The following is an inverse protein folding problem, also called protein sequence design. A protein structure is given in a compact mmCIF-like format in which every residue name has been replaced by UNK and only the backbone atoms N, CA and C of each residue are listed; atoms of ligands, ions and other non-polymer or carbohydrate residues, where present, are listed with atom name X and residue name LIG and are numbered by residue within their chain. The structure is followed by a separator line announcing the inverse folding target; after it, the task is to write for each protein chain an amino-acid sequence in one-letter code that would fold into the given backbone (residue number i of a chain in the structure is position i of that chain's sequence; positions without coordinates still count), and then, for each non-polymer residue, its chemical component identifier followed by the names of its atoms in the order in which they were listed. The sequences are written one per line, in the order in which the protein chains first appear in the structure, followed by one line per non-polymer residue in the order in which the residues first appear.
data_IF_433104146109
#
_entry.id   IF_433104146109
#
_cell.length_a   1.000
_cell.length_b   1.000
_cell.length_c   1.000
_cell.angle_alpha   90.00
_cell.angle_beta   90.00
_cell.angle_gamma   90.00
#
_symmetry.space_group_name_H-M   'P 1'
#
loop_
_entity.id
_entity.type
_entity.pdbx_description
1 polymer ?
#
# COMPACT_ATOMS: atom_id res chain seq x y z
N UNK A 1 4.57 2.92 20.48
CA UNK A 1 4.23 2.95 18.88
C UNK A 1 3.54 1.70 18.67
N UNK A 2 2.21 1.92 18.40
CA UNK A 2 1.85 0.55 17.89
C UNK A 2 0.67 0.80 16.70
N UNK A 3 1.50 1.44 15.65
CA UNK A 3 0.93 1.66 14.67
C UNK A 3 1.43 0.94 13.32
N UNK A 4 0.47 0.63 12.25
CA UNK A 4 0.40 -0.50 11.62
C UNK A 4 2.23 0.40 10.61
N UNK A 5 2.97 -0.64 10.21
CA UNK A 5 3.89 -0.30 9.38
C UNK A 5 3.79 0.51 8.43
N UNK A 6 4.95 1.56 8.22
CA UNK A 6 4.69 2.27 6.85
C UNK A 6 5.07 1.47 5.79
N UNK A 7 3.97 1.52 4.65
CA UNK A 7 4.22 1.04 3.41
C UNK A 7 5.55 1.52 2.26
N UNK A 8 5.61 2.82 2.56
CA UNK A 8 6.22 3.49 1.88
C UNK A 8 8.05 2.99 2.29
N UNK A 9 8.41 3.01 3.65
CA UNK A 9 9.54 2.38 4.40
C UNK A 9 9.99 0.71 4.87
N UNK A 10 8.80 -0.07 4.15
CA UNK A 10 8.98 -1.51 4.49
C UNK A 10 9.00 -2.11 2.73
N UNK A 11 9.50 -3.41 2.96
CA UNK A 11 9.76 -3.99 1.94
C UNK A 11 9.22 -5.48 2.78
N UNK A 12 8.57 -6.78 1.67
CA UNK A 12 8.49 -7.76 1.52
C UNK A 12 9.14 -8.85 0.51
N UNK A 13 9.20 -10.11 0.80
CA UNK A 13 10.22 -10.56 -0.36
C UNK A 13 9.14 -12.27 0.33
N UNK A 14 8.33 -12.14 -0.85
CA UNK A 14 7.69 -13.67 -1.09
C UNK A 14 8.67 -15.12 -1.83
N UNK A 15 8.92 -15.89 -0.93
CA UNK A 15 9.77 -16.97 -1.85
C UNK A 15 8.99 -18.56 -1.44
N UNK A 16 8.78 -18.68 -2.86
CA UNK A 16 8.72 -20.34 -2.77
C UNK A 16 9.12 -20.89 -3.88
N UNK A 17 9.16 -22.39 -3.42
CA UNK A 17 9.56 -23.14 -4.61
C UNK A 17 8.10 -23.96 -4.70
N UNK A 18 7.79 -24.20 -5.89
CA UNK A 18 6.52 -25.04 -6.27
C UNK A 18 7.01 -26.43 -6.88
N UNK A 19 7.84 -26.11 -8.02
CA UNK A 19 8.22 -27.30 -9.17
C UNK A 19 10.06 -27.33 -8.22
N UNK A 20 9.75 -28.33 -8.43
CA UNK A 20 11.14 -29.48 -8.09
C UNK A 20 11.80 -30.34 -9.02
N UNK A 21 13.07 -30.42 -9.04
CA UNK A 21 13.21 -31.87 -10.04
C UNK A 21 13.70 -33.03 -9.57
N UNK A 22 13.96 -33.15 -7.94
CA UNK A 22 14.20 -34.70 -7.58
C UNK A 22 13.35 -34.58 -6.25
N UNK A 23 12.76 -33.45 -5.85
CA UNK A 23 11.05 -33.23 -4.70
C UNK A 23 10.45 -33.56 -5.30
N UNK A 24 9.24 -33.70 -4.27
CA UNK A 24 7.45 -33.89 -5.08
C UNK A 24 7.18 -32.37 -5.13
N UNK A 25 6.45 -32.10 -6.10
CA UNK A 25 5.78 -30.84 -6.63
C UNK A 25 4.76 -30.31 -5.30
N UNK A 26 5.02 -29.04 -5.36
CA UNK A 26 4.12 -28.10 -4.49
C UNK A 26 3.14 -26.93 -4.90
N UNK A 27 2.12 -27.63 -6.07
CA UNK A 27 1.68 -26.50 -6.78
C UNK A 27 0.95 -25.17 -6.43
N UNK A 28 0.72 -25.52 -4.95
CA UNK A 28 -0.16 -24.62 -3.83
C UNK A 28 0.56 -23.36 -3.85
N UNK A 29 1.47 -23.86 -3.27
CA UNK A 29 2.98 -22.92 -3.29
C UNK A 29 3.13 -21.65 -4.23
N UNK A 30 2.60 -22.09 -5.66
CA UNK A 30 2.33 -20.79 -6.52
C UNK A 30 1.23 -19.68 -6.31
N UNK A 31 -0.21 -20.35 -6.03
CA UNK A 31 -0.93 -19.36 -5.96
C UNK A 31 -0.95 -18.81 -4.15
N UNK A 32 -0.03 -19.55 -2.93
CA UNK A 32 0.00 -19.21 -2.37
C UNK A 32 0.82 -17.16 -2.33
N UNK A 33 2.11 -17.40 -3.32
CA UNK A 33 2.88 -16.22 -3.73
C UNK A 33 1.80 -15.30 -3.97
N UNK A 34 0.86 -16.02 -4.95
CA UNK A 34 0.14 -14.49 -6.13
C UNK A 34 -0.63 -14.32 -5.46
N UNK A 35 -1.71 -14.82 -4.46
CA UNK A 35 -2.73 -14.23 -3.75
C UNK A 35 -1.80 -13.72 -2.48
N UNK A 36 -0.64 -13.94 -1.62
CA UNK A 36 -0.28 -13.26 -0.51
C UNK A 36 0.60 -12.15 -1.27
N UNK A 37 0.86 -11.98 -2.10
CA UNK A 37 1.52 -10.91 -2.52
C UNK A 37 0.15 -9.77 -2.91
N UNK A 38 -0.74 -10.08 -3.59
CA UNK A 38 -2.47 -9.55 -3.71
C UNK A 38 -2.78 -8.95 -2.59
N UNK A 39 -3.04 -9.62 -1.47
CA UNK A 39 -3.33 -9.54 -0.13
C UNK A 39 -2.57 -8.54 0.58
N UNK A 40 -1.15 -8.10 0.39
CA UNK A 40 -0.19 -7.26 1.25
C UNK A 40 0.03 -5.83 0.31
N UNK A 41 -0.54 -6.10 -1.15
CA UNK A 41 -0.33 -5.01 -1.60
C UNK A 41 -1.86 -4.20 -1.48
N UNK A 42 -2.77 -5.02 -0.67
CA UNK A 42 -4.35 -4.13 -1.05
C UNK A 42 -4.06 -3.09 0.12
N UNK A 43 -4.68 -2.11 -0.32
CA UNK A 43 -4.59 -1.05 0.75
C UNK A 43 -5.32 -1.02 1.91
N UNK A 44 -6.38 -1.79 2.15
CA UNK A 44 -7.51 -2.33 3.49
C UNK A 44 -7.00 -3.34 4.11
N UNK A 45 -5.25 -3.93 4.23
CA UNK A 45 -4.80 -4.70 4.73
C UNK A 45 -3.75 -3.57 5.04
N UNK A 46 -2.51 -4.08 4.08
CA UNK A 46 -1.25 -3.21 4.66
C UNK A 46 -0.73 -1.84 3.84
N UNK A 47 -0.97 -2.53 2.01
CA UNK A 47 -1.23 -1.46 1.26
C UNK A 47 0.78 -1.32 0.88
N UNK A 48 0.54 -2.27 0.88
CA UNK A 48 2.96 -2.17 0.33
C UNK A 48 2.67 -2.25 -0.80
N UNK A 49 3.22 -0.90 -1.62
CA UNK A 49 3.44 -0.59 -3.01
C UNK A 49 3.89 -1.86 -3.84
N UNK A 50 3.58 -2.19 -4.89
CA UNK A 50 3.51 -3.35 -5.41
C UNK A 50 4.98 -3.60 -6.03
N UNK A 51 6.12 -2.58 -5.74
CA UNK A 51 7.51 -2.65 -6.46
C UNK A 51 8.46 -3.07 -5.17
N UNK A 52 7.57 -2.95 -3.97
CA UNK A 52 7.97 -3.52 -2.25
C UNK A 52 8.00 -4.69 -2.38
N UNK A 53 7.03 -5.52 -2.97
CA UNK A 53 6.89 -6.79 -2.82
C UNK A 53 7.29 -7.26 -3.63
N UNK A 54 8.10 -8.09 -3.13
CA UNK A 54 9.23 -9.05 -4.46
C UNK A 54 9.01 -10.34 -4.16
N UNK A 55 8.38 -11.19 -5.72
CA UNK A 55 8.22 -12.54 -5.47
C UNK A 55 9.71 -13.52 -6.25
N UNK A 56 9.95 -14.09 -5.45
CA UNK A 56 11.26 -15.03 -5.95
C UNK A 56 10.74 -16.65 -6.34
N UNK A 57 10.06 -16.85 -7.23
CA UNK A 57 9.18 -18.57 -7.71
C UNK A 57 10.19 -19.26 -8.14
N UNK A 58 10.64 -20.48 -7.73
CA UNK A 58 10.81 -21.63 -7.88
C UNK A 58 12.86 -21.06 -8.11
N UNK A 59 13.38 -20.83 -6.89
CA UNK A 59 14.93 -20.04 -6.92
C UNK A 59 15.78 -21.45 -7.13
N UNK A 60 16.95 -21.33 -8.24
CA UNK A 60 17.84 -22.80 -9.14
C UNK A 60 18.59 -22.69 -7.73
N UNK A 61 19.33 -21.65 -6.82
CA UNK A 61 20.54 -21.20 -6.29
C UNK A 61 20.25 -20.65 -5.49
N UNK A 62 21.52 -20.51 -4.33
CA UNK A 62 21.57 -19.94 -3.48
C UNK A 62 20.64 -18.03 -3.36
N UNK A 63 21.91 -18.13 -4.24
CA UNK A 63 21.65 -15.91 -4.82
C UNK A 63 20.32 -15.64 -4.97
N UNK A 64 19.47 -16.58 -5.84
CA UNK A 64 18.60 -16.08 -6.26
C UNK A 64 17.75 -16.11 -5.19
N UNK A 65 17.74 -16.29 -4.07
CA UNK A 65 16.93 -16.70 -2.97
C UNK A 65 17.25 -15.55 -1.68
N UNK A 66 18.44 -15.53 -1.93
CA UNK A 66 19.37 -14.80 -0.93
C UNK A 66 19.19 -13.30 -1.41
N UNK A 67 20.05 -12.77 -2.26
CA UNK A 67 19.83 -11.47 -3.01
C UNK A 67 18.62 -10.64 -3.05
N UNK A 68 17.81 -10.89 -3.20
CA UNK A 68 16.14 -10.63 -3.04
C UNK A 68 15.97 -9.95 -1.44
N UNK A 69 16.43 -10.68 -0.99
CA UNK A 69 15.98 -10.64 0.63
C UNK A 69 17.14 -9.43 1.25
N UNK A 70 18.15 -9.54 0.56
CA UNK A 70 19.41 -8.63 0.80
C UNK A 70 18.95 -7.45 0.82
N UNK A 71 18.76 -7.02 -0.58
CA UNK A 71 18.41 -5.38 -1.20
C UNK A 71 17.13 -5.43 -0.75
N UNK A 72 16.19 -5.95 -0.05
CA UNK A 72 15.10 -5.83 0.26
C UNK A 72 15.13 -5.16 1.86
N UNK A 73 16.60 -5.45 2.76
CA UNK A 73 16.90 -5.15 3.93
C UNK A 73 17.88 -3.82 3.77
N UNK A 74 18.44 -3.95 3.02
CA UNK A 74 18.73 -2.54 2.78
C UNK A 74 18.12 -1.26 2.37
N UNK A 75 17.12 -1.81 1.50
CA UNK A 75 15.81 -0.92 1.33
C UNK A 75 14.91 -0.46 2.65
N UNK A 76 14.83 -1.75 3.30
CA UNK A 76 13.63 -1.66 4.22
C UNK A 76 14.03 -0.65 5.87
N UNK A 77 13.51 0.56 5.98
CA UNK A 77 13.66 0.89 7.10
C UNK A 77 12.17 0.44 8.35
N UNK A 78 11.23 0.77 7.83
CA UNK A 78 10.79 0.37 8.58
C UNK A 78 10.31 -0.92 9.40
N UNK A 79 10.01 -1.58 8.08
CA UNK A 79 9.53 -3.28 8.23
C UNK A 79 9.86 -4.35 6.90
N UNK A 80 10.56 -5.10 7.52
CA UNK A 80 10.93 -6.53 6.43
C UNK A 80 10.07 -7.72 6.71
N UNK A 81 9.45 -7.76 5.53
CA UNK A 81 8.74 -9.55 5.93
C UNK A 81 9.50 -10.52 4.51
N UNK A 82 9.67 -11.62 5.18
CA UNK A 82 10.51 -12.30 4.52
C UNK A 82 9.52 -13.77 4.66
N UNK A 83 8.34 -14.48 3.52
CA UNK A 83 7.97 -15.53 3.76
C UNK A 83 8.85 -16.10 2.40
N UNK A 84 8.79 -17.81 3.00
CA UNK A 84 8.91 -18.78 2.28
C UNK A 84 8.17 -19.79 2.71
N UNK A 85 7.50 -20.54 1.72
CA UNK A 85 6.39 -21.97 1.00
C UNK A 85 7.39 -22.37 -0.08
N UNK A 86 7.73 -24.10 0.77
CA UNK A 86 8.26 -24.78 0.26
C UNK A 86 8.85 -26.80 1.11
N UNK A 87 9.45 -27.17 0.85
CA UNK A 87 10.30 -28.01 1.31
C UNK A 87 11.44 -27.56 2.76
N UNK A 88 11.41 -27.95 3.38
CA UNK A 88 12.07 -27.66 4.86
C UNK A 88 13.02 -29.48 5.34
N UNK A 89 14.06 -29.16 4.93
CA UNK A 89 14.95 -30.32 5.09
C UNK A 89 15.98 -30.49 6.57
N UNK A 90 16.35 -31.45 7.32
CA UNK A 90 17.35 -31.29 8.00
C UNK A 90 18.66 -32.18 7.60
N UNK A 91 19.52 -31.78 8.35
CA UNK A 91 20.63 -32.97 7.78
C UNK A 91 20.23 -34.00 9.32
N UNK A 92 20.72 -35.06 8.97
CA UNK A 92 21.02 -36.23 9.87
C UNK A 92 21.48 -36.04 10.84
N UNK A 93 23.21 -35.10 10.64
CA UNK A 93 23.91 -34.82 11.96
C UNK A 93 24.14 -33.60 12.47
N UNK A 94 23.21 -32.59 11.86
CA UNK A 94 22.63 -31.58 12.20
C UNK A 94 21.19 -31.09 12.47
N UNK A 95 20.88 -30.11 13.84
CA UNK A 95 19.63 -29.88 13.58
C UNK A 95 19.47 -28.73 13.13
N UNK A 96 19.83 -28.44 12.17
CA UNK A 96 19.32 -27.13 11.55
C UNK A 96 18.69 -27.11 9.84
N UNK A 97 17.94 -26.30 10.15
CA UNK A 97 17.03 -26.13 8.85
C UNK A 97 17.75 -25.72 7.28
N UNK A 98 17.07 -26.68 6.16
CA UNK A 98 17.35 -26.10 4.90
C UNK A 98 16.32 -26.04 3.77
N UNK A 99 16.36 -24.54 3.61
CA UNK A 99 15.18 -24.53 2.91
C UNK A 99 15.56 -24.75 1.16
N UNK A 100 14.61 -25.43 0.65
CA UNK A 100 14.65 -26.24 -0.86
C UNK A 100 14.48 -25.46 -1.63
N UNK A 101 15.35 -25.72 -2.98
CA UNK A 101 15.76 -24.99 -3.93
C UNK A 101 15.00 -25.90 -5.54
N UNK A 102 14.68 -25.32 -6.15
CA UNK A 102 14.02 -25.98 -7.61
C UNK A 102 15.27 -27.32 -7.89
N UNK A 103 16.56 -27.51 -7.40
CA UNK A 103 17.29 -28.69 -7.17
C UNK A 103 17.59 -29.33 -6.44
N UNK A 104 17.34 -28.80 -5.15
CA UNK A 104 17.50 -29.92 -3.92
C UNK A 104 16.99 -30.97 -3.79
N UNK A 105 17.91 -32.23 -3.34
CA UNK A 105 17.72 -33.86 -3.48
C UNK A 105 17.33 -34.02 -1.57
N UNK A 106 16.58 -34.87 -1.60
CA UNK A 106 16.61 -35.32 -0.27
C UNK A 106 17.73 -35.85 0.63
N UNK A 107 18.39 -36.10 1.65
CA UNK A 107 19.75 -36.15 2.49
C UNK A 107 20.45 -35.35 2.18
N UNK A 108 20.92 -34.19 0.95
CA UNK A 108 21.80 -33.46 0.40
C UNK A 108 21.36 -32.15 0.95
N UNK A 109 21.64 -31.52 1.84
CA UNK A 109 21.71 -30.16 2.70
C UNK A 109 22.70 -29.20 2.13
N UNK A 110 23.92 -29.52 0.88
CA UNK A 110 24.48 -28.54 0.10
C UNK A 110 23.63 -28.50 -0.97
N UNK A 111 22.61 -28.87 -1.86
CA UNK A 111 22.04 -28.61 -2.64
C UNK A 111 20.58 -27.71 -2.38
N UNK A 112 20.52 -27.18 -0.88
CA UNK A 112 19.41 -26.32 -0.41
C UNK A 112 19.89 -24.96 0.16
N UNK A 113 19.30 -23.78 0.68
CA UNK A 113 20.04 -23.12 1.41
C UNK A 113 19.81 -23.65 3.16
N UNK A 114 20.96 -23.43 3.73
CA UNK A 114 20.58 -23.55 5.04
C UNK A 114 19.91 -21.74 5.45
N UNK A 115 19.14 -21.87 6.36
CA UNK A 115 18.29 -21.28 7.10
C UNK A 115 18.95 -20.08 7.92
N UNK A 116 20.08 -20.52 8.16
CA UNK A 116 21.24 -19.43 8.65
C UNK A 116 21.60 -18.62 8.03
N UNK A 117 22.03 -18.55 6.82
CA UNK A 117 21.98 -17.55 5.84
C UNK A 117 20.66 -16.61 5.79
N UNK A 118 19.99 -17.45 5.70
CA UNK A 118 18.52 -16.36 5.55
C UNK A 118 18.32 -15.32 6.78
N UNK A 119 19.04 -16.05 7.90
CA UNK A 119 18.76 -15.36 8.97
C UNK A 119 19.89 -14.06 9.37
N UNK A 120 21.27 -14.54 8.89
CA UNK A 120 22.18 -13.59 8.56
C UNK A 120 21.93 -12.25 7.47
N UNK A 121 21.07 -12.29 6.49
CA UNK A 121 20.53 -11.52 5.93
C UNK A 121 20.01 -10.49 6.33
N UNK A 122 18.66 -11.00 7.47
CA UNK A 122 17.73 -10.66 8.02
C UNK A 122 18.30 -9.62 9.41
N UNK A 123 19.63 -10.32 9.87
CA UNK A 123 20.42 -9.39 11.17
C UNK A 123 20.85 -7.87 10.33
N UNK A 124 21.49 -8.35 9.10
CA UNK A 124 22.16 -7.23 8.30
C UNK A 124 21.33 -6.35 8.12
N UNK A 125 20.16 -6.16 7.92
CA UNK A 125 19.33 -5.60 7.68
C UNK A 125 18.83 -4.13 8.53
N UNK A 126 17.96 -3.07 7.60
CA UNK A 126 18.16 -1.69 8.66
C UNK A 126 16.60 -2.18 9.12
N UNK A 127 16.00 -2.74 8.72
CA UNK A 127 14.47 -2.33 9.06
C UNK A 127 14.47 -2.76 10.81
N UNK A 128 13.64 -1.81 11.50
CA UNK A 128 13.59 -2.09 12.69
C UNK A 128 12.49 -3.24 13.21
N UNK A 129 11.54 -3.31 12.69
CA UNK A 129 11.04 -4.95 12.74
C UNK A 129 11.37 -5.88 11.66
N UNK A 130 11.58 -7.23 12.15
CA UNK A 130 12.41 -8.08 10.93
C UNK A 130 11.16 -9.18 11.62
N UNK A 131 10.23 -9.84 9.97
CA UNK A 131 9.54 -10.54 10.17
C UNK A 131 9.67 -11.97 9.45
N UNK A 132 9.81 -13.13 9.55
CA UNK A 132 9.98 -13.96 8.89
C UNK A 132 8.72 -14.76 9.24
N UNK A 133 8.38 -15.68 7.56
CA UNK A 133 6.88 -16.91 7.45
C UNK A 133 7.48 -17.74 7.24
N UNK A 134 7.47 -19.04 7.89
CA UNK A 134 8.18 -20.44 7.45
C UNK A 134 7.02 -20.93 7.02
N UNK A 135 6.28 -21.40 5.90
CA UNK A 135 5.14 -22.52 5.31
C UNK A 135 6.03 -23.31 4.86
N UNK A 136 6.53 -25.04 5.56
CA UNK A 136 7.50 -25.58 5.26
C UNK A 136 7.38 -26.88 5.77
N UNK A 137 7.54 -28.08 5.33
CA UNK A 137 7.55 -29.52 6.05
C UNK A 137 8.89 -29.41 6.43
N UNK A 138 8.56 -29.88 7.39
CA UNK A 138 10.09 -30.11 8.25
C UNK A 138 10.22 -31.75 8.70
N UNK A 139 10.85 -32.36 7.48
CA UNK A 139 10.63 -33.61 7.12
C UNK A 139 12.06 -34.29 7.31
N UNK A 140 11.91 -34.68 8.67
CA UNK A 140 13.10 -35.45 9.32
C UNK A 140 12.53 -36.70 10.45
N UNK A 141 12.94 -37.88 10.18
CA UNK A 141 12.78 -38.78 11.45
C UNK A 141 13.01 -38.37 13.01
N UNK A 142 13.43 -36.85 12.94
CA UNK A 142 13.55 -35.94 14.20
C UNK A 142 12.40 -35.72 14.88
N UNK A 143 11.47 -35.94 13.80
CA UNK A 143 10.17 -35.51 15.04
C UNK A 143 9.22 -36.32 15.51
N UNK A 144 9.72 -37.56 15.65
CA UNK A 144 9.44 -38.62 16.82
C UNK A 144 9.98 -38.40 17.71
N UNK A 145 11.87 -38.01 18.13
CA UNK A 145 12.51 -37.40 18.90
C UNK A 145 12.04 -36.78 19.80
N UNK A 146 11.72 -35.41 19.10
CA UNK A 146 11.44 -33.73 19.45
C UNK A 146 10.06 -33.78 20.28
N UNK A 147 8.89 -34.34 19.84
CA UNK A 147 7.68 -34.47 20.82
C UNK A 147 8.05 -34.82 21.81
N UNK A 148 9.57 -34.94 22.57
CA UNK A 148 10.12 -35.04 23.72
C UNK A 148 10.73 -32.66 24.43
N UNK A 149 10.51 -32.10 23.25
CA UNK A 149 11.33 -31.01 23.17
C UNK A 149 10.78 -30.26 22.38
N UNK A 150 9.56 -29.78 22.67
CA UNK A 150 8.75 -28.77 22.35
C UNK A 150 9.58 -27.35 21.69
N UNK A 151 10.51 -27.19 22.60
CA UNK A 151 11.39 -25.61 22.62
C UNK A 151 12.43 -25.46 21.66
N UNK A 152 12.97 -26.91 20.83
CA UNK A 152 13.89 -26.05 19.73
C UNK A 152 14.16 -25.49 18.56
N UNK A 153 12.73 -26.09 17.95
CA UNK A 153 12.45 -25.47 16.54
C UNK A 153 12.34 -23.52 16.78
N UNK A 154 11.83 -22.88 17.56
CA UNK A 154 11.36 -21.79 18.26
C UNK A 154 13.10 -21.19 18.68
N UNK A 155 13.72 -21.81 19.13
CA UNK A 155 15.27 -21.23 19.99
C UNK A 155 16.32 -21.38 18.48
N UNK A 156 16.18 -22.17 17.45
CA UNK A 156 17.33 -22.23 16.32
C UNK A 156 16.38 -21.21 14.77
N UNK A 157 15.05 -20.74 15.27
CA UNK A 157 14.37 -19.95 14.28
C UNK A 157 14.76 -18.87 14.97
N UNK A 158 15.02 -18.10 16.15
CA UNK A 158 15.30 -17.03 16.81
C UNK A 158 16.23 -16.29 15.98
N UNK A 159 15.72 -14.80 15.82
CA UNK A 159 16.69 -13.73 14.79
C UNK A 159 16.47 -12.49 15.75
N UNK A 160 17.53 -12.09 16.20
CA UNK A 160 17.62 -10.67 17.32
C UNK A 160 16.37 -9.88 16.70
N UNK A 161 15.55 -9.19 17.03
CA UNK A 161 14.76 -8.44 16.85
C UNK A 161 13.34 -9.28 15.81
N UNK A 162 13.16 -10.47 15.44
CA UNK A 162 12.70 -10.95 14.86
C UNK A 162 11.43 -11.87 14.62
N UNK A 163 10.31 -12.24 14.28
CA UNK A 163 9.41 -12.80 14.59
C UNK A 163 9.13 -14.01 13.84
N UNK A 164 9.32 -15.36 14.10
CA UNK A 164 9.22 -16.08 13.65
C UNK A 164 8.10 -17.27 13.51
N UNK A 165 6.81 -17.43 12.41
CA UNK A 165 6.04 -18.23 12.26
C UNK A 165 6.39 -19.68 11.45
N UNK A 166 6.01 -20.17 12.52
CA UNK A 166 6.24 -21.82 11.46
C UNK A 166 5.37 -22.92 11.13
N UNK A 167 5.02 -23.18 10.03
CA UNK A 167 4.12 -24.52 9.97
C UNK A 167 5.15 -25.62 9.82
N UNK A 168 4.78 -26.26 11.30
CA UNK A 168 5.68 -28.13 10.97
C UNK A 168 4.93 -29.02 10.55
N UNK A 169 3.96 -29.49 9.67
CA UNK A 169 3.56 -30.58 8.96
C UNK A 169 4.52 -31.60 9.42
N UNK A 170 3.95 -33.24 9.71
CA UNK A 170 4.63 -34.57 9.92
C UNK A 170 4.61 -34.52 8.14
N UNK A 171 4.29 -34.31 7.64
CA UNK A 171 4.32 -34.99 6.29
C UNK A 171 3.87 -33.60 5.14
N UNK A 172 4.25 -33.80 3.51
CA UNK A 172 3.55 -33.08 2.75
C UNK A 172 1.75 -33.25 2.34
N UNK A 173 1.60 -34.55 2.88
CA UNK A 173 -0.74 -34.06 3.01
C UNK A 173 -0.89 -33.15 4.14
N UNK A 174 -0.13 -32.55 4.94
CA UNK A 174 -0.33 -31.92 6.03
C UNK A 174 -0.36 -30.95 5.52
N UNK A 175 1.13 -30.55 4.58
CA UNK A 175 1.64 -29.27 4.27
C UNK A 175 0.47 -28.59 2.91
N UNK A 176 -0.07 -29.48 1.93
CA UNK A 176 -0.44 -28.95 0.99
C UNK A 176 -1.17 -30.14 0.66
N UNK A 177 -2.81 -30.27 1.45
CA UNK A 177 -3.65 -31.18 0.81
C UNK A 177 -4.25 -31.14 -0.13
N UNK A 178 -4.24 -32.55 -0.65
CA UNK A 178 -4.55 -33.26 -2.53
C UNK A 178 -5.67 -32.16 -2.57
N UNK A 179 -6.02 -31.68 -3.53
CA UNK A 179 -7.30 -30.75 -4.47
C UNK A 179 -7.35 -28.96 -3.65
N UNK A 180 -6.51 -28.97 -2.62
CA UNK A 180 -6.29 -27.67 -1.94
C UNK A 180 -5.46 -26.64 -2.51
N UNK A 181 -6.12 -25.20 -2.85
CA UNK A 181 -5.99 -24.39 -3.85
C UNK A 181 -4.61 -23.70 -3.09
N UNK A 182 -4.51 -23.39 -1.88
CA UNK A 182 -3.31 -23.44 -0.52
C UNK A 182 -2.41 -24.13 -0.18
N UNK A 183 -1.58 -24.79 0.88
CA UNK A 183 -0.97 -24.95 1.62
C UNK A 183 -1.77 -24.76 3.19
N UNK A 184 -2.12 -25.54 3.80
CA UNK A 184 -2.76 -25.69 4.96
C UNK A 184 -2.59 -23.91 5.85
N UNK A 185 -1.20 -24.11 6.43
CA UNK A 185 -1.28 -22.71 6.86
C UNK A 185 -1.53 -21.40 5.99
N UNK A 186 -0.89 -20.92 4.62
CA UNK A 186 -1.46 -20.37 4.29
C UNK A 186 -2.92 -19.94 3.84
N UNK A 187 -3.32 -20.83 3.65
CA UNK A 187 -5.03 -20.58 2.95
C UNK A 187 -5.76 -20.00 4.49
N UNK A 188 -5.35 -20.74 5.32
CA UNK A 188 -5.39 -19.89 7.20
C UNK A 188 -5.26 -18.42 7.29
N UNK A 189 -4.30 -17.77 6.75
CA UNK A 189 -3.53 -16.61 7.00
C UNK A 189 -4.33 -15.93 5.90
N UNK A 190 -4.36 -16.20 4.32
CA UNK A 190 -5.13 -15.89 3.20
C UNK A 190 -6.82 -15.45 3.71
N UNK A 191 -7.82 -16.40 4.46
CA UNK A 191 -8.73 -15.98 4.82
C UNK A 191 -8.95 -15.24 5.98
N UNK A 192 -7.45 -15.12 6.86
CA UNK A 192 -7.61 -13.95 8.07
C UNK A 192 -7.60 -12.39 7.19
N UNK A 193 -6.56 -12.67 6.99
CA UNK A 193 -6.47 -11.09 6.17
C UNK A 193 -7.57 -10.52 4.82
N UNK A 194 -8.54 -11.89 4.32
CA UNK A 194 -9.38 -11.50 3.29
C UNK A 194 -10.74 -11.47 4.30
N UNK A 195 -11.12 -12.13 5.16
CA UNK A 195 -12.26 -12.09 6.02
C UNK A 195 -12.33 -11.10 7.25
N UNK A 196 -10.73 -10.74 8.19
CA UNK A 196 -10.41 -10.45 9.15
C UNK A 196 -11.19 -10.80 10.51
N UNK A 197 -11.18 -9.72 11.56
CA UNK A 197 -11.80 -10.51 12.64
C UNK A 197 -13.14 -9.71 13.17
N UNK A 198 -14.56 -9.95 12.86
CA UNK A 198 -15.50 -9.34 13.57
C UNK A 198 -15.43 -9.00 15.09
N UNK A 199 -15.01 -9.47 15.74
CA UNK A 199 -14.64 -9.10 17.70
C UNK A 199 -13.12 -8.81 17.67
N UNK A 200 -12.60 -8.87 16.79
CA UNK A 200 -10.88 -8.79 16.81
C UNK A 200 -10.97 -6.63 16.97
N UNK A 201 -9.34 -6.32 17.22
CA UNK A 201 -9.09 -5.05 17.21
C UNK A 201 -8.99 -4.50 15.70
N UNK A 202 -9.05 -3.43 15.72
CA UNK A 202 -8.91 -2.98 13.97
C UNK A 202 -7.34 -2.86 13.77
N UNK A 203 -6.27 -3.34 13.99
CA UNK A 203 -5.39 -3.45 14.12
C UNK A 203 -5.11 -5.17 14.32
N UNK A 204 -4.81 -5.86 13.22
CA UNK A 204 -4.17 -7.12 13.75
C UNK A 204 -2.86 -7.53 14.01
N UNK A 205 -2.56 -7.39 14.96
CA UNK A 205 -0.87 -8.10 15.37
C UNK A 205 -0.79 -9.00 14.96
N UNK A 206 1.04 -9.21 15.57
CA UNK A 206 1.23 -11.07 15.14
C UNK A 206 0.77 -11.98 15.68
N UNK A 207 1.19 -11.49 17.31
CA UNK A 207 0.36 -12.53 18.47
C UNK A 207 -0.98 -12.76 17.61
N UNK A 208 -2.29 -11.80 17.89
CA UNK A 208 -2.98 -12.01 17.27
C UNK A 208 -3.36 -13.25 15.77
N UNK A 209 -2.45 -12.68 15.01
CA UNK A 209 -2.31 -13.58 13.41
C UNK A 209 -2.22 -15.09 14.25
N UNK A 210 -1.48 -15.16 14.78
CA UNK A 210 -0.75 -16.50 15.42
C UNK A 210 -1.79 -17.32 15.55
N UNK A 211 -2.31 -16.46 17.04
CA UNK A 211 -3.67 -17.57 17.82
C UNK A 211 -4.56 -17.96 17.44
N UNK A 212 -5.10 -16.96 15.75
CA UNK A 212 -6.20 -17.40 15.15
C UNK A 212 -6.09 -18.46 14.35
N UNK A 213 -4.77 -18.28 13.72
CA UNK A 213 -4.40 -19.52 12.98
C UNK A 213 -4.22 -20.74 14.02
N UNK A 214 -3.53 -21.05 15.31
CA UNK A 214 -3.15 -21.70 16.04
C UNK A 214 -4.90 -22.79 16.24
N UNK A 215 -5.91 -21.64 16.48
CA UNK A 215 -7.53 -22.32 17.05
C UNK A 215 -7.46 -22.89 15.72
N UNK A 216 -7.94 -22.02 14.36
CA UNK A 216 -8.63 -22.52 12.96
C UNK A 216 -7.78 -23.78 12.42
N UNK A 217 -5.98 -23.95 13.00
CA UNK A 217 -5.12 -25.18 12.28
C UNK A 217 -5.81 -26.15 13.30
N UNK A 218 -6.25 -26.07 14.55
CA UNK A 218 -6.48 -26.80 15.69
C UNK A 218 -8.41 -27.68 15.23
N UNK A 219 -8.99 -26.53 14.92
CA UNK A 219 -10.33 -27.02 14.40
C UNK A 219 -10.57 -27.88 13.29
N UNK A 220 -9.48 -27.52 12.74
CA UNK A 220 -9.46 -28.16 11.29
C UNK A 220 -8.82 -29.99 11.08
N UNK A 221 -7.98 -30.23 12.69
CA UNK A 221 -7.26 -31.63 12.51
C UNK A 221 -5.66 -31.30 12.28
N UNK A 222 -5.12 -29.47 11.50
CA UNK A 222 -3.99 -29.43 10.91
C UNK A 222 -3.34 -29.23 11.96
N UNK A 223 -1.44 -29.21 11.24
CA UNK A 223 -0.64 -28.83 12.35
C UNK A 223 -0.60 -27.58 12.67
N UNK A 224 -0.17 -27.48 13.96
CA UNK A 224 -0.23 -26.31 14.69
C UNK A 224 1.11 -25.39 14.59
N UNK A 225 0.90 -24.03 14.26
CA UNK A 225 2.42 -23.21 14.19
C UNK A 225 2.34 -23.10 15.26
N UNK A 226 3.46 -22.99 15.42
CA UNK A 226 4.75 -22.43 16.17
C UNK A 226 5.30 -20.87 16.02
N UNK A 227 5.90 -20.30 17.00
CA UNK A 227 6.12 -18.74 16.94
C UNK A 227 7.47 -18.88 18.11
N UNK A 228 8.79 -18.06 17.19
CA UNK A 228 9.58 -17.39 18.26
C UNK A 228 9.64 -16.30 18.33
N UNK A 229 9.68 -15.22 19.25
CA UNK A 229 9.87 -13.82 18.95
C UNK A 229 10.85 -13.30 20.12
N UNK A 230 11.76 -12.13 20.11
CA UNK A 230 12.26 -11.06 21.10
C UNK A 230 11.49 -10.03 20.63
N UNK A 231 11.88 -9.45 22.02
CA UNK A 231 11.72 -7.61 22.25
C UNK A 231 10.34 -7.55 21.98
N UNK A 232 9.16 -9.08 22.11
CA UNK A 232 7.91 -8.16 22.11
C UNK A 232 7.44 -7.80 20.76
N UNK A 233 8.27 -7.78 19.92
CA UNK A 233 7.67 -7.61 18.14
C UNK A 233 6.32 -8.38 17.68
N UNK A 234 5.82 -9.00 18.42
CA UNK A 234 4.50 -9.83 18.02
C UNK A 234 3.39 -8.68 18.51
N UNK A 235 3.56 -8.05 19.55
CA UNK A 235 2.18 -7.10 19.56
C UNK A 235 1.84 -5.62 18.89
N UNK A 236 2.93 -5.63 17.81
CA UNK A 236 3.27 -4.04 17.13
C UNK A 236 1.93 -4.85 15.67
N UNK A 237 1.12 -4.04 15.82
CA UNK A 237 -0.31 -3.88 14.64
C UNK A 237 0.75 -4.47 13.21
N UNK A 238 0.20 -5.61 12.61
CA UNK A 238 0.94 -5.53 10.98
C UNK A 238 -0.02 -5.92 10.13
N UNK A 239 -1.39 -6.02 10.07
CA UNK A 239 -2.21 -5.25 8.73
C UNK A 239 -3.63 -4.94 9.94
N UNK A 240 -3.94 -4.00 8.73
CA UNK A 240 -5.90 -3.55 9.08
C UNK A 240 -6.71 -4.91 9.27
N UNK A 241 -7.51 -4.83 10.02
CA UNK A 241 -8.48 -5.77 9.96
C UNK A 241 -9.54 -5.36 8.87
N UNK A 242 -9.90 -6.11 8.14
CA UNK A 242 -11.00 -5.76 7.27
C UNK A 242 -12.41 -5.59 7.79
N UNK A 243 -12.44 -6.93 9.10
CA UNK A 243 -14.00 -7.04 9.52
C UNK A 243 -14.06 -5.34 10.32
N UNK A 244 -13.08 -4.90 10.55
CA UNK A 244 -13.52 -3.45 11.17
C UNK A 244 -13.59 -2.29 10.59
N UNK A 245 -13.04 -2.39 9.38
CA UNK A 245 -13.04 -1.69 7.78
C UNK A 245 -14.36 -1.28 7.56
N UNK A 246 -15.34 -2.19 7.40
CA UNK A 246 -16.67 -1.98 6.91
C UNK A 246 -17.71 -0.99 7.65
N UNK A 247 -17.27 -1.07 9.15
CA UNK A 247 -17.49 -0.38 10.36
C UNK A 247 -17.27 1.19 10.43
N UNK A 248 -16.65 1.59 9.23
CA UNK A 248 -17.14 3.31 9.01
C UNK A 248 -18.73 3.61 8.11
N UNK A 249 -19.24 3.88 9.30
CA UNK A 249 -20.49 4.28 8.47
C UNK A 249 -20.19 4.94 7.24
N UNK A 250 -21.09 4.58 6.44
CA UNK A 250 -20.80 4.72 5.10
C UNK A 250 -20.81 6.59 5.12
N UNK A 251 -19.98 7.10 4.64
CA UNK A 251 -20.40 8.66 4.47
C UNK A 251 -21.62 8.92 3.88
N UNK A 252 -22.39 9.49 3.97
CA UNK A 252 -23.70 10.15 4.36
C UNK A 252 -24.03 10.21 3.22
N UNK A 253 -25.17 9.91 2.56
CA UNK A 253 -25.79 9.90 1.46
C UNK A 253 -25.07 11.35 0.41
N UNK A 254 -23.89 10.54 -0.79
CA UNK A 254 -23.63 11.84 -1.63
C UNK A 254 -24.06 12.55 -2.78
N UNK A 255 -24.23 13.64 -2.09
CA UNK A 255 -25.11 15.00 -2.46
C UNK A 255 -25.23 15.27 -3.65
N UNK A 256 -25.67 15.36 -4.67
CA UNK A 256 -25.31 15.83 -6.21
C UNK A 256 -24.46 16.77 -6.03
N UNK A 257 -24.52 18.15 -4.98
CA UNK A 257 -23.72 18.90 -4.49
C UNK A 257 -22.24 18.88 -4.52
N UNK A 258 -21.94 17.64 -3.75
CA UNK A 258 -20.46 17.19 -3.28
C UNK A 258 -20.04 16.51 -4.28
N UNK A 259 -20.56 15.65 -5.19
CA UNK A 259 -20.11 15.19 -6.20
C UNK A 259 -19.77 15.99 -7.55
N UNK A 260 -20.71 17.43 -8.06
CA UNK A 260 -20.13 18.22 -8.21
C UNK A 260 -19.06 18.92 -7.80
N UNK A 261 -18.45 19.70 -6.68
CA UNK A 261 -17.98 20.15 -6.23
C UNK A 261 -16.61 19.32 -6.29
N UNK A 262 -16.36 18.06 -6.16
CA UNK A 262 -14.89 17.08 -6.40
C UNK A 262 -15.26 17.22 -7.68
N UNK A 263 -15.78 17.30 -9.08
CA UNK A 263 -15.51 17.40 -10.24
C UNK A 263 -14.66 18.62 -10.51
N UNK A 264 -15.73 19.62 -10.34
CA UNK A 264 -15.09 21.39 -10.41
C UNK A 264 -13.34 20.96 -10.14
N UNK A 265 -12.66 20.29 -8.69
CA UNK A 265 -11.68 20.31 -7.77
C UNK A 265 -10.86 19.42 -8.74
N UNK A 266 -11.87 18.42 -8.90
CA UNK A 266 -10.48 17.61 -9.94
C UNK A 266 -10.15 17.83 -11.11
N UNK A 267 -10.89 18.48 -12.11
CA UNK A 267 -11.10 19.02 -12.94
C UNK A 267 -9.80 20.49 -13.01
N UNK A 268 -10.14 21.14 -12.19
CA UNK A 268 -8.69 21.67 -12.24
C UNK A 268 -7.54 21.81 -11.65
N UNK A 269 -7.20 20.39 -10.72
CA UNK A 269 -6.20 19.92 -10.48
C UNK A 269 -5.22 19.61 -11.87
N UNK A 270 -6.41 18.88 -12.53
CA UNK A 270 -5.98 17.64 -13.66
C UNK A 270 -5.82 19.08 -14.97
N UNK A 271 -5.74 20.22 -14.86
CA UNK A 271 -5.50 21.26 -15.79
C UNK A 271 -4.33 21.53 -15.52
N UNK A 272 -4.20 22.23 -14.42
CA UNK A 272 -3.00 22.52 -13.50
C UNK A 272 -1.71 21.57 -14.21
N UNK A 273 -2.06 20.41 -13.72
CA UNK A 273 -0.83 19.10 -13.59
C UNK A 273 -0.84 19.13 -15.38
N UNK A 274 -1.85 19.10 -16.46
CA UNK A 274 -1.74 19.23 -17.75
C UNK A 274 -0.34 20.71 -18.15
N UNK A 275 -0.86 21.58 -17.57
CA UNK A 275 0.16 23.08 -18.07
C UNK A 275 1.21 22.78 -17.41
N UNK A 276 1.93 22.52 -15.94
CA UNK A 276 2.79 22.03 -15.79
C UNK A 276 3.62 20.95 -16.17
N UNK A 277 3.07 19.76 -17.01
CA UNK A 277 3.55 19.39 -17.94
C UNK A 277 3.91 19.88 -19.51
N UNK A 278 3.12 20.45 -19.46
CA UNK A 278 3.36 21.69 -21.23
C UNK A 278 2.76 21.02 -22.07
N UNK A 279 1.38 20.34 -21.47
CA UNK A 279 0.17 20.24 -22.49
C UNK A 279 -1.00 21.73 -22.11
N UNK A 280 -0.67 22.27 -22.02
CA UNK A 280 -1.85 23.15 -21.96
C UNK A 280 -2.93 23.51 -22.93
N UNK A 281 -2.41 23.02 -24.33
CA UNK A 281 -3.55 23.00 -25.12
C UNK A 281 -4.52 21.77 -24.72
N UNK A 282 -4.11 20.80 -23.97
CA UNK A 282 -5.41 19.64 -23.48
C UNK A 282 -5.95 20.11 -22.16
N UNK A 283 -5.46 20.83 -21.37
CA UNK A 283 -6.32 21.94 -20.00
C UNK A 283 -7.03 22.28 -20.60
N UNK A 284 -7.00 23.05 -21.51
CA UNK A 284 -8.53 24.09 -22.15
C UNK A 284 -9.43 23.35 -22.15
N UNK A 285 -9.71 22.03 -23.30
CA UNK A 285 -10.78 21.82 -22.79
C UNK A 285 -11.51 20.98 -21.19
N UNK A 286 -10.60 20.62 -20.49
CA UNK A 286 -11.07 20.48 -19.46
C UNK A 286 -11.60 21.30 -18.93
N UNK A 287 -11.23 22.54 -18.89
CA UNK A 287 -11.52 23.70 -17.84
C UNK A 287 -12.79 24.06 -18.68
N UNK A 288 -13.51 24.49 -20.01
CA UNK A 288 -14.21 24.49 -20.29
C UNK A 288 -15.56 23.51 -20.28
N UNK A 289 -15.24 22.04 -19.80
CA UNK A 289 -16.02 21.28 -19.61
C UNK A 289 -16.38 21.23 -18.27
N UNK A 290 -16.04 22.01 -17.34
CA UNK A 290 -16.34 22.02 -15.99
C UNK A 290 -16.80 23.05 -15.63
N UNK A 291 -16.60 24.27 -16.42
CA UNK A 291 -17.50 25.31 -16.43
C UNK A 291 -18.92 24.96 -16.56
N UNK A 292 -19.35 24.51 -17.96
CA UNK A 292 -20.46 23.86 -18.32
C UNK A 292 -21.18 23.25 -17.07
N UNK A 293 -20.77 22.75 -15.97
CA UNK A 293 -21.25 22.60 -14.29
C UNK A 293 -22.04 23.79 -13.84
N UNK A 294 -23.36 23.96 -13.83
CA UNK A 294 -23.78 24.34 -12.50
C UNK A 294 -23.51 24.28 -11.48
N UNK A 295 -23.21 25.04 -10.52
CA UNK A 295 -22.96 24.29 -9.06
C UNK A 295 -23.78 25.36 -8.59
N UNK A 296 -24.78 25.06 -7.71
CA UNK A 296 -25.96 25.71 -6.81
C UNK A 296 -25.62 26.24 -5.63
N UNK A 297 -24.07 26.58 -5.32
CA UNK A 297 -23.56 27.02 -4.09
C UNK A 297 -21.73 26.74 -4.34
N UNK A 298 -21.24 26.67 -5.71
CA UNK A 298 -19.67 26.48 -5.52
C UNK A 298 -18.81 27.67 -5.85
N UNK A 299 -19.32 28.77 -5.56
CA UNK A 299 -19.22 30.11 -6.28
C UNK A 299 -17.37 30.04 -6.13
N UNK A 300 -17.10 29.72 -5.40
CA UNK A 300 -15.49 30.62 -5.08
C UNK A 300 -14.57 29.19 -5.90
N UNK A 301 -15.03 28.07 -5.83
CA UNK A 301 -14.51 26.94 -6.78
C UNK A 301 -14.69 27.44 -8.59
N UNK A 302 -15.82 27.71 -8.46
CA UNK A 302 -15.90 28.36 -10.05
C UNK A 302 -15.05 29.23 -10.88
N UNK A 303 -14.77 30.21 -9.68
CA UNK A 303 -13.97 31.68 -9.59
C UNK A 303 -12.34 31.15 -9.77
N UNK A 304 -12.15 29.99 -9.49
CA UNK A 304 -10.56 29.84 -9.78
C UNK A 304 -10.49 28.67 -11.15
N UNK A 305 -11.23 28.65 -11.71
CA UNK A 305 -11.53 27.35 -12.71
C UNK A 305 -11.43 28.68 -13.84
N UNK A 306 -12.30 29.74 -13.78
CA UNK A 306 -12.30 30.83 -14.35
C UNK A 306 -11.11 31.91 -14.53
N UNK A 307 -10.07 31.74 -13.70
CA UNK A 307 -8.55 32.30 -13.26
C UNK A 307 -8.14 31.47 -14.49
N UNK A 308 -7.91 30.27 -14.01
CA UNK A 308 -6.94 29.27 -15.05
C UNK A 308 -7.34 29.10 -15.87
N UNK A 309 -8.51 29.52 -16.88
CA UNK A 309 -9.03 29.18 -17.59
C UNK A 309 -8.56 30.60 -18.69
N UNK A 310 -9.18 31.70 -18.12
CA UNK A 310 -8.41 33.10 -18.69
C UNK A 310 -6.95 33.27 -18.51
N UNK A 311 -6.01 32.87 -17.72
CA UNK A 311 -4.56 32.66 -17.56
C UNK A 311 -4.26 31.55 -19.18
N UNK A 312 -4.99 30.71 -19.04
CA UNK A 312 -4.33 29.50 -20.57
C UNK A 312 -4.83 30.32 -21.47
N UNK A 313 -5.63 30.87 -21.67
CA UNK A 313 -6.31 31.72 -23.09
C UNK A 313 -5.55 32.99 -23.42
N UNK A 314 -5.16 33.65 -22.34
CA UNK A 314 -3.93 34.41 -22.44
C UNK A 314 -2.54 34.54 -22.90
N UNK A 315 -2.41 32.86 -22.57
CA UNK A 315 -1.10 32.26 -22.85
C UNK A 315 -0.82 32.16 -24.05
N UNK A 316 -2.33 31.46 -24.84
CA UNK A 316 -2.25 30.76 -25.85
C UNK A 316 -2.25 32.23 -27.20
N UNK A 317 -2.70 33.06 -26.46
CA UNK A 317 -2.90 34.45 -27.28
C UNK A 317 -4.75 34.58 -27.54
N UNK A 318 -5.01 34.11 -27.11
CA UNK A 318 -6.67 34.43 -27.29
C UNK A 318 -7.40 35.26 -25.92
N UNK A 319 -6.49 36.40 -25.98
CA UNK A 319 -7.00 37.33 -25.16
C UNK A 319 -8.18 38.12 -24.66
N UNK A 320 -9.10 38.21 -25.99
CA UNK A 320 -10.37 37.95 -26.23
C UNK A 320 -11.31 37.70 -25.48
N UNK A 321 -11.64 36.30 -25.39
CA UNK A 321 -12.02 35.44 -24.95
C UNK A 321 -11.77 35.44 -23.20
N UNK A 322 -10.47 35.44 -22.90
CA UNK A 322 -9.84 35.84 -21.53
C UNK A 322 -10.68 36.73 -20.79
N UNK A 323 -10.67 37.56 -21.70
CA UNK A 323 -11.74 39.13 -21.05
C UNK A 323 -13.08 38.67 -20.93
N UNK A 324 -13.66 37.97 -21.80
CA UNK A 324 -14.77 37.79 -21.86
C UNK A 324 -15.40 36.51 -20.26
N UNK A 325 -14.40 35.75 -20.24
CA UNK A 325 -14.14 34.91 -19.14
C UNK A 325 -14.00 35.47 -17.74
N UNK A 326 -13.13 36.97 -17.99
CA UNK A 326 -12.82 37.21 -16.29
C UNK A 326 -14.00 38.16 -16.08
N UNK A 327 -14.98 39.02 -17.22
CA UNK A 327 -15.95 40.04 -16.81
C UNK A 327 -17.12 39.09 -16.41
N UNK A 328 -17.59 37.97 -17.31
CA UNK A 328 -18.46 37.11 -15.97
C UNK A 328 -17.79 36.89 -14.63
N UNK A 329 -16.64 36.78 -14.62
CA UNK A 329 -16.15 36.55 -13.12
C UNK A 329 -16.45 37.91 -12.42
N UNK A 330 -15.95 38.62 -13.14
CA UNK A 330 -15.85 39.78 -12.26
C UNK A 330 -17.83 40.36 -11.88
N UNK A 331 -18.85 40.00 -12.78
CA UNK A 331 -20.22 40.01 -12.71
C UNK A 331 -20.51 39.06 -11.56
N UNK A 332 -19.89 38.19 -10.83
CA UNK A 332 -20.60 36.98 -10.38
C UNK A 332 -19.50 37.03 -9.33
N UNK A 333 -18.85 37.70 -8.53
CA UNK A 333 -18.17 38.48 -8.06
C UNK A 333 -18.45 39.38 -7.66
N UNK A 334 -18.83 40.66 -8.27
CA UNK A 334 -20.09 41.07 -7.72
C UNK A 334 -20.70 41.33 -6.50
N UNK A 335 -21.46 40.00 -6.60
CA UNK A 335 -22.35 39.78 -5.40
C UNK A 335 -21.79 38.66 -4.43
N UNK A 336 -20.31 39.20 -4.12
CA UNK A 336 -19.72 38.14 -3.18
C UNK A 336 -18.19 39.16 -2.91
N UNK A 337 -18.19 39.52 -1.27
CA UNK A 337 -17.52 40.55 -0.67
C UNK A 337 -16.17 39.71 -0.71
N UNK A 338 -15.24 39.74 -0.78
CA UNK A 338 -13.94 38.45 -0.42
C UNK A 338 -12.75 39.07 -1.58
N UNK A 339 -11.52 38.20 -0.66
CA UNK A 339 -9.70 38.86 -1.73
C UNK A 339 -10.18 38.03 -2.87
N UNK A 340 -11.08 37.08 -2.92
CA UNK A 340 -11.08 36.38 -4.87
C UNK A 340 -11.18 37.28 -5.79
N UNK A 341 -12.75 38.21 -5.36
CA UNK A 341 -13.27 39.26 -5.89
C UNK A 341 -12.06 40.62 -6.76
N UNK A 342 -10.97 40.93 -5.89
CA UNK A 342 -9.83 41.51 -5.74
C UNK A 342 -9.08 40.81 -6.73
N UNK A 343 -8.70 39.57 -6.61
CA UNK A 343 -7.71 38.72 -7.92
C UNK A 343 -8.12 39.09 -9.09
N UNK A 344 -9.51 38.79 -9.53
CA UNK A 344 -10.17 38.74 -10.53
C UNK A 344 -10.55 40.31 -11.22
N UNK A 345 -10.57 41.30 -10.81
CA UNK A 345 -10.53 42.47 -11.00
C UNK A 345 -9.36 42.78 -11.78
N UNK A 346 -7.89 42.73 -10.47
CA UNK A 346 -6.79 43.25 -10.94
C UNK A 346 -6.05 42.08 -12.18
N UNK A 347 -6.45 41.44 -12.39
CA UNK A 347 -6.04 40.29 -13.41
C UNK A 347 -6.99 40.96 -15.13
N UNK A 348 -8.39 40.80 -14.44
CA UNK A 348 -9.36 41.47 -16.12
C UNK A 348 -8.80 43.04 -16.11
N UNK A 349 -7.92 43.71 -15.34
CA UNK A 349 -7.50 45.16 -15.51
C UNK A 349 -6.14 45.02 -16.38
N UNK A 350 -5.43 44.07 -15.99
CA UNK A 350 -3.91 43.45 -16.76
C UNK A 350 -4.49 43.43 -18.01
N UNK A 351 -5.72 42.34 -18.59
CA UNK A 351 -5.44 42.36 -19.56
C UNK A 351 -6.52 42.95 -20.64
N UNK A 352 -7.38 44.04 -20.09
CA UNK A 352 -8.07 44.84 -20.61
C UNK A 352 -6.66 46.14 -20.80
N UNK A 353 -5.95 46.40 -19.76
CA UNK A 353 -4.80 47.45 -20.27
C UNK A 353 -3.49 46.72 -21.56
N UNK A 354 -3.51 45.55 -21.51
CA UNK A 354 -2.56 44.72 -22.43
C UNK A 354 -3.25 44.74 -23.77
N UNK A 355 -5.12 44.88 -23.90
CA UNK A 355 -5.50 44.78 -24.91
C UNK A 355 -5.89 46.73 -25.48
N UNK A 356 -5.05 47.47 -24.82
CA UNK A 356 -5.23 49.08 -25.38
C UNK A 356 -6.55 49.57 -24.62
N UNK A 357 -7.32 48.58 -23.71
CA UNK A 357 -8.77 49.23 -22.95
C UNK A 357 -8.64 50.06 -22.11
N UNK A 358 -8.06 51.28 -22.03
CA UNK A 358 -7.25 51.64 -20.50
C UNK A 358 -8.30 52.02 -19.37
N UNK A 359 -9.61 52.72 -20.14
CA UNK A 359 -10.64 53.30 -19.82
C UNK A 359 -11.36 52.41 -18.27
N UNK A 360 -11.39 51.07 -19.51
CA UNK A 360 -12.30 49.91 -18.53
C UNK A 360 -11.41 49.63 -17.52
N UNK A 361 -9.81 49.49 -17.97
CA UNK A 361 -9.08 48.82 -16.64
C UNK A 361 -9.01 49.75 -15.33
N UNK A 362 -8.93 50.80 -15.29
CA UNK A 362 -9.13 52.16 -14.57
C UNK A 362 -10.55 51.89 -13.90
N UNK A 363 -11.74 51.65 -14.30
CA UNK A 363 -12.79 51.44 -13.84
C UNK A 363 -13.41 49.79 -13.29
N UNK A 364 -12.28 49.02 -13.43
CA UNK A 364 -12.14 47.65 -12.37
C UNK A 364 -11.16 47.88 -11.85
N UNK A 365 -10.10 48.42 -11.76
CA UNK A 365 -9.49 48.73 -10.77
C UNK A 365 -9.68 49.74 -9.39
N UNK A 366 -10.11 50.79 -9.63
CA UNK A 366 -10.98 51.55 -9.12
C UNK A 366 -11.99 50.55 -7.72
N UNK A 367 -12.88 49.85 -8.72
CA UNK A 367 -13.83 48.82 -8.05
C UNK A 367 -13.16 47.89 -7.15
N UNK A 368 -11.61 47.24 -7.28
CA UNK A 368 -11.10 46.78 -6.86
C UNK A 368 -10.80 47.46 -5.36
N UNK A 369 -10.70 48.62 -5.18
CA UNK A 369 -10.11 49.49 -4.54
C UNK A 369 -11.12 49.62 -3.55
N UNK A 370 -12.36 49.97 -3.72
CA UNK A 370 -13.75 49.84 -2.94
C UNK A 370 -13.82 48.74 -2.68
N UNK A 371 -13.78 47.66 -2.82
CA UNK A 371 -13.98 46.01 -2.19
C UNK A 371 -12.75 46.27 -1.21
N UNK A 372 -11.76 46.33 -1.33
CA UNK A 372 -10.47 46.40 -0.56
C UNK A 372 -10.94 47.06 0.80
N UNK A 373 -11.15 48.23 0.62
CA UNK A 373 -11.47 49.36 1.48
C UNK A 373 -13.03 48.69 2.56
N UNK A 374 -13.99 48.00 1.58
CA UNK A 374 -15.18 47.87 2.22
C UNK A 374 -15.31 46.27 3.27
N UNK A 375 -14.27 45.77 2.95
CA UNK A 375 -14.25 44.51 3.50
C UNK A 375 -13.26 44.79 4.72
N UNK A 376 -12.27 45.64 4.84
CA UNK A 376 -11.91 45.91 5.71
C UNK A 376 -12.05 46.15 7.00
N UNK A 377 -13.87 47.02 6.65
CA UNK A 377 -14.38 47.35 7.70
C UNK A 377 -15.46 46.39 8.06
N UNK A 378 -15.61 45.35 7.92
CA UNK A 378 -16.89 44.44 7.90
C UNK A 378 -16.00 43.10 8.54
N UNK A 379 -14.68 43.43 9.35
CA UNK A 379 -14.06 42.22 9.91
C UNK A 379 -13.35 43.05 11.33
N UNK A 380 -14.06 44.19 11.36
CA UNK A 380 -13.25 44.96 12.81
C UNK A 380 -14.67 44.72 14.08
#
# INVERSE_FOLDING_TARGET
MTGLPDPGASRAVLIGTASYRHLHALPAVEANLADLRAELCDATVWGLPSQHCAVVADPQHAAAMLDPVRQAGEEATDTLLVYYAGHGMRDADSADLYLGLKGSRENAGYTSVAYQHLRAELRLARARRKIVVLDCCFSGRAARTLAATQNVLAAQAAVDGAYVITASPRDRMALAPDGERYTAFTGELLTLLREGLKDGPELLDLDTVFHVLEERLRGKNRPLPQRSQENGVGRLGLVRNRARAVRRAPAGPVVAADVRAAMVSAGLSLARMLRAGGRGRDALPVLRLVLQERVPNGEGSLLAVQMELADMLAETGQTGEAIEVLELAFQQAHKIYGPEAVVVCRRLADLLQESGNHIQACEVLKHALDLAENGVRAQV
#
